data_IF_130178939596
#
_entry.id   IF_130178939596
#
_cell.length_a   1.000
_cell.length_b   1.000
_cell.length_c   1.000
_cell.angle_alpha   90.00
_cell.angle_beta   90.00
_cell.angle_gamma   90.00
#
_symmetry.space_group_name_H-M   'P 1'
#
loop_
_entity.id
_entity.type
_entity.pdbx_description
1 polymer ?
#
# COMPACT_ATOMS: atom_id res chain seq x y z
N UNK A 1 55.06 -30.01 -34.07
CA UNK A 1 53.71 -30.98 -34.00
C UNK A 1 53.22 -30.20 -33.08
N UNK A 2 52.77 -28.96 -33.31
CA UNK A 2 51.13 -28.15 -33.74
C UNK A 2 50.35 -28.17 -32.70
N UNK A 3 51.22 -26.85 -31.66
CA UNK A 3 49.81 -26.21 -30.63
C UNK A 3 49.59 -24.91 -31.83
N UNK A 4 48.24 -24.88 -32.15
CA UNK A 4 47.62 -23.85 -32.91
C UNK A 4 46.31 -24.29 -33.82
N UNK A 5 45.38 -23.73 -33.44
CA UNK A 5 44.17 -23.79 -34.20
C UNK A 5 42.76 -24.92 -33.08
N UNK A 6 42.40 -24.04 -32.26
CA UNK A 6 40.82 -24.17 -31.89
C UNK A 6 40.22 -23.05 -31.45
N UNK A 7 39.86 -22.61 -32.30
CA UNK A 7 38.66 -21.01 -32.80
C UNK A 7 37.84 -21.37 -31.91
N UNK A 8 37.37 -20.50 -30.55
CA UNK A 8 36.11 -20.31 -30.51
C UNK A 8 36.48 -18.81 -29.44
N UNK A 9 36.63 -17.67 -30.63
CA UNK A 9 35.50 -16.61 -31.35
C UNK A 9 34.12 -16.89 -30.02
N UNK A 10 34.90 -16.38 -29.02
CA UNK A 10 33.33 -16.03 -28.07
C UNK A 10 33.30 -14.54 -28.09
N UNK A 11 33.08 -14.31 -29.01
CA UNK A 11 31.92 -12.56 -28.81
C UNK A 11 30.95 -13.44 -27.58
N UNK A 12 31.65 -12.93 -26.40
CA UNK A 12 31.22 -12.77 -25.66
C UNK A 12 30.20 -11.61 -25.41
N UNK A 13 29.26 -11.27 -26.26
CA UNK A 13 27.88 -10.10 -25.94
C UNK A 13 28.19 -8.75 -25.64
N UNK A 14 28.47 -8.00 -26.32
CA UNK A 14 28.17 -6.40 -26.87
C UNK A 14 27.32 -6.32 -25.23
N UNK A 15 28.06 -5.43 -24.66
CA UNK A 15 26.80 -4.89 -23.80
C UNK A 15 25.78 -3.92 -24.41
N UNK A 16 24.78 -4.70 -24.10
CA UNK A 16 23.63 -3.81 -24.72
C UNK A 16 23.10 -2.61 -23.53
N UNK A 17 23.30 -1.35 -24.39
CA UNK A 17 22.62 -0.01 -24.47
C UNK A 17 22.16 0.18 -22.77
N UNK A 18 22.89 1.34 -22.33
CA UNK A 18 22.64 1.89 -21.13
C UNK A 18 20.66 2.11 -20.91
N UNK A 19 20.23 1.20 -20.82
CA UNK A 19 18.80 1.16 -20.69
C UNK A 19 18.60 1.33 -19.07
N UNK A 20 17.44 2.02 -19.16
CA UNK A 20 17.25 2.94 -17.91
C UNK A 20 16.65 1.98 -16.60
N UNK A 21 16.63 0.64 -17.02
CA UNK A 21 16.91 -0.34 -16.31
C UNK A 21 17.63 0.00 -15.08
N UNK A 22 19.72 0.25 -15.62
CA UNK A 22 20.41 0.13 -14.38
C UNK A 22 20.42 1.17 -14.20
N UNK A 23 19.84 2.71 -14.83
CA UNK A 23 19.62 3.73 -13.59
C UNK A 23 18.71 3.61 -12.12
N UNK A 24 17.27 2.37 -13.08
CA UNK A 24 16.41 1.96 -11.64
C UNK A 24 17.14 1.17 -11.00
N UNK A 25 17.68 0.15 -11.11
CA UNK A 25 18.75 -0.57 -10.33
C UNK A 25 19.42 0.05 -9.71
N UNK A 26 20.70 1.01 -10.12
CA UNK A 26 21.20 1.96 -9.26
C UNK A 26 20.86 2.62 -8.43
N UNK A 27 19.51 3.37 -8.79
CA UNK A 27 18.68 3.93 -7.53
C UNK A 27 17.86 2.89 -6.72
N UNK A 28 17.84 2.39 -6.96
CA UNK A 28 16.80 0.76 -5.94
C UNK A 28 18.11 0.62 -4.99
N UNK A 29 19.25 0.24 -5.62
CA UNK A 29 20.52 -0.03 -4.53
C UNK A 29 20.79 1.12 -3.44
N UNK A 30 20.75 2.79 -4.30
CA UNK A 30 21.39 3.57 -3.56
C UNK A 30 20.52 3.94 -3.03
N UNK A 31 19.20 3.49 -3.11
CA UNK A 31 18.05 4.01 -2.09
C UNK A 31 18.51 2.71 -0.98
N UNK A 32 18.22 1.23 -1.27
CA UNK A 32 18.49 0.14 -0.15
C UNK A 32 19.94 0.36 0.27
N UNK A 33 21.09 0.96 0.29
CA UNK A 33 22.60 1.29 0.83
C UNK A 33 22.00 2.44 1.75
N UNK A 34 21.12 3.56 1.30
CA UNK A 34 20.53 4.53 2.16
C UNK A 34 19.45 4.02 3.28
N UNK A 35 19.15 2.45 2.74
CA UNK A 35 17.99 2.47 3.83
C UNK A 35 19.11 1.66 4.55
N UNK A 36 19.13 2.25 6.09
CA UNK A 36 19.46 1.79 7.49
C UNK A 36 19.51 0.13 7.13
N UNK A 37 20.60 -0.46 7.74
CA UNK A 37 20.52 -2.01 7.72
C UNK A 37 19.24 -2.43 8.81
N UNK A 38 18.77 -1.23 10.18
CA UNK A 38 17.30 -1.75 10.39
C UNK A 38 16.49 -1.87 10.19
N UNK A 39 15.91 -0.84 9.34
CA UNK A 39 14.79 -0.58 7.93
C UNK A 39 14.91 -2.29 7.27
N UNK A 40 15.77 -2.61 6.75
CA UNK A 40 15.62 -3.59 6.35
C UNK A 40 15.45 -5.27 7.07
N UNK A 41 15.80 -5.27 8.19
CA UNK A 41 15.73 -6.16 9.00
C UNK A 41 13.92 -6.09 9.76
N UNK A 42 13.50 -4.36 10.09
CA UNK A 42 12.36 -4.18 10.38
C UNK A 42 11.24 -4.59 9.21
N UNK A 43 11.65 -4.30 7.84
CA UNK A 43 10.73 -4.94 6.72
C UNK A 43 10.83 -6.47 6.69
N UNK A 44 11.72 -6.55 6.74
CA UNK A 44 11.84 -8.24 6.45
C UNK A 44 11.06 -8.91 7.53
N UNK A 45 10.52 -8.85 8.42
CA UNK A 45 9.73 -9.22 9.61
C UNK A 45 8.70 -9.01 9.98
N UNK A 46 8.34 -7.58 9.73
CA UNK A 46 7.11 -7.28 9.44
C UNK A 46 6.08 -7.62 7.98
N UNK A 47 7.14 -8.33 6.85
CA UNK A 47 6.10 -8.81 5.39
C UNK A 47 6.45 -10.45 5.93
N UNK A 48 7.08 -10.81 7.09
CA UNK A 48 6.88 -12.39 7.70
C UNK A 48 6.26 -12.28 8.72
N UNK A 49 5.26 -10.97 9.34
CA UNK A 49 4.54 -11.35 10.24
C UNK A 49 3.47 -12.34 9.81
N UNK A 50 2.36 -12.77 10.94
CA UNK A 50 1.29 -13.90 10.39
C UNK A 50 0.36 -12.80 10.02
N UNK A 51 -0.03 -11.63 10.84
CA UNK A 51 -1.14 -10.73 10.69
C UNK A 51 -0.80 -9.95 9.14
N UNK A 52 0.35 -10.18 8.52
CA UNK A 52 0.89 -9.69 7.12
C UNK A 52 0.04 -10.70 6.01
N UNK A 53 0.78 -12.00 6.19
CA UNK A 53 0.74 -12.99 5.36
C UNK A 53 -1.14 -13.48 5.13
N UNK A 54 -2.10 -13.22 6.45
CA UNK A 54 -3.14 -14.15 6.45
C UNK A 54 -3.87 -12.96 5.71
N UNK A 55 -3.80 -11.30 5.88
CA UNK A 55 -4.57 -10.02 5.37
C UNK A 55 -4.01 -10.27 3.71
N UNK A 56 -2.26 -10.57 3.67
CA UNK A 56 -2.09 -10.63 1.85
C UNK A 56 -2.68 -11.53 1.28
N UNK A 57 -3.07 -12.51 1.82
CA UNK A 57 -3.56 -14.16 1.18
C UNK A 57 -5.11 -13.87 1.31
N UNK A 58 -5.84 -13.11 2.10
CA UNK A 58 -6.73 -13.02 2.07
C UNK A 58 -7.61 -12.02 1.11
N UNK A 59 -6.62 -11.38 0.47
CA UNK A 59 -6.52 -9.82 -0.10
C UNK A 59 -6.66 -10.67 -1.63
N UNK A 60 -5.55 -11.39 -1.94
CA UNK A 60 -5.25 -12.04 -3.00
C UNK A 60 -6.93 -13.05 -3.36
N UNK A 61 -6.86 -13.68 -2.14
CA UNK A 61 -8.43 -14.77 -2.82
C UNK A 61 -9.85 -13.68 -2.56
N UNK A 62 -9.94 -12.48 -1.89
CA UNK A 62 -11.06 -11.91 -2.43
C UNK A 62 -10.63 -11.20 -3.91
N UNK A 63 -9.74 -10.88 -4.34
CA UNK A 63 -9.08 -10.48 -5.44
C UNK A 63 -9.82 -11.41 -6.28
N UNK A 64 -9.41 -12.41 -5.98
CA UNK A 64 -9.74 -13.68 -7.34
C UNK A 64 -11.27 -14.21 -7.44
N UNK A 65 -11.97 -14.04 -5.91
CA UNK A 65 -13.51 -14.36 -6.07
C UNK A 65 -13.69 -13.25 -6.60
N UNK A 66 -13.87 -12.12 -5.93
CA UNK A 66 -14.26 -10.67 -6.98
C UNK A 66 -14.29 -11.12 -8.70
N UNK A 67 -12.91 -11.19 -9.07
CA UNK A 67 -13.14 -11.28 -10.15
C UNK A 67 -13.84 -12.45 -10.79
N UNK A 68 -13.73 -13.50 -10.54
CA UNK A 68 -15.04 -14.73 -10.83
C UNK A 68 -16.26 -14.21 -10.91
N UNK A 69 -16.89 -13.53 -9.66
CA UNK A 69 -17.72 -13.12 -9.51
C UNK A 69 -18.32 -11.69 -10.83
N UNK A 70 -17.38 -11.24 -10.62
CA UNK A 70 -17.62 -10.07 -11.67
C UNK A 70 -17.86 -10.56 -12.88
N UNK A 71 -17.23 -11.38 -13.46
CA UNK A 71 -17.05 -12.02 -14.64
C UNK A 71 -18.24 -12.94 -15.10
N UNK A 72 -18.93 -13.65 -14.12
CA UNK A 72 -19.74 -14.52 -13.73
C UNK A 72 -21.04 -13.46 -13.83
N UNK A 73 -21.49 -12.61 -13.34
CA UNK A 73 -22.40 -11.69 -13.19
C UNK A 73 -22.71 -10.72 -14.15
N UNK A 74 -21.69 -10.40 -15.29
CA UNK A 74 -21.41 -9.48 -16.48
C UNK A 74 -21.77 -10.24 -17.41
N UNK A 75 -21.15 -11.66 -17.24
CA UNK A 75 -21.42 -12.39 -18.57
C UNK A 75 -22.77 -12.09 -19.72
N UNK A 76 -23.93 -12.19 -19.60
CA UNK A 76 -25.03 -11.57 -20.45
C UNK A 76 -24.53 -10.20 -20.69
N UNK A 77 -24.32 -9.28 -20.19
CA UNK A 77 -24.42 -7.83 -20.65
C UNK A 77 -23.19 -7.36 -20.59
N UNK A 78 -21.98 -7.90 -20.93
CA UNK A 78 -20.86 -7.35 -21.26
C UNK A 78 -20.74 -6.25 -22.45
N UNK A 79 -21.94 -6.43 -23.25
CA UNK A 79 -21.72 -5.86 -24.85
C UNK A 79 -23.03 -4.40 -24.88
N UNK A 80 -23.55 -4.34 -23.50
CA UNK A 80 -24.65 -3.24 -23.40
C UNK A 80 -24.47 -2.29 -22.35
N UNK A 81 -23.62 -2.64 -21.49
CA UNK A 81 -22.89 -1.67 -20.68
C UNK A 81 -21.79 -1.34 -20.06
N UNK A 82 -21.08 -0.10 -19.92
CA UNK A 82 -19.77 0.07 -19.48
C UNK A 82 -19.62 -0.63 -18.07
N UNK A 83 -19.55 -1.60 -17.50
CA UNK A 83 -19.71 -2.33 -16.58
C UNK A 83 -18.19 -2.10 -15.99
N UNK A 84 -17.18 -1.49 -15.87
CA UNK A 84 -15.59 -1.77 -15.59
C UNK A 84 -15.73 -1.19 -14.30
N UNK A 85 -16.74 0.30 -14.15
CA UNK A 85 -16.51 0.82 -12.59
C UNK A 85 -17.18 -0.22 -11.71
N UNK A 86 -18.29 -0.87 -12.01
CA UNK A 86 -18.74 -1.83 -10.96
C UNK A 86 -17.60 -2.87 -10.41
N UNK A 87 -16.82 -3.87 -11.12
CA UNK A 87 -15.94 -4.34 -11.36
C UNK A 87 -14.58 -3.21 -10.35
N UNK A 88 -13.95 -2.38 -11.17
CA UNK A 88 -12.96 -1.18 -9.73
C UNK A 88 -14.02 -0.94 -8.69
N UNK A 89 -14.98 -0.59 -7.90
CA UNK A 89 -15.88 -0.58 -7.18
C UNK A 89 -15.49 -1.82 -5.91
N UNK A 90 -15.24 -2.77 -6.42
CA UNK A 90 -15.09 -4.26 -5.88
C UNK A 90 -13.31 -3.95 -5.17
N UNK A 91 -12.48 -3.84 -6.51
CA UNK A 91 -11.43 -3.58 -5.82
C UNK A 91 -11.04 -2.80 -4.86
N UNK A 92 -11.68 -1.68 -5.07
CA UNK A 92 -12.02 -0.42 -3.95
C UNK A 92 -11.56 -0.87 -2.77
N UNK A 93 -12.83 -1.45 -2.67
CA UNK A 93 -13.33 -2.08 -0.99
C UNK A 93 -12.13 -3.04 -0.97
N UNK A 94 -11.69 -3.91 -1.46
CA UNK A 94 -10.87 -4.98 -0.95
C UNK A 94 -9.59 -4.17 -0.66
N UNK A 95 -9.17 -3.17 -1.47
CA UNK A 95 -7.75 -2.40 -1.17
C UNK A 95 -8.01 -1.18 -0.35
N UNK A 96 -9.10 -1.11 0.10
CA UNK A 96 -9.30 0.08 1.47
C UNK A 96 -8.87 -0.64 2.89
N UNK A 97 -9.82 -1.78 2.85
CA UNK A 97 -9.41 -2.27 4.17
C UNK A 97 -7.61 -2.76 4.55
N UNK A 98 -6.94 -3.54 3.90
CA UNK A 98 -5.53 -3.65 4.22
C UNK A 98 -5.27 -1.93 4.11
N UNK A 99 -4.71 -1.29 3.13
CA UNK A 99 -4.63 -0.14 3.17
C UNK A 99 -4.80 0.80 4.13
N UNK A 100 -6.17 1.16 4.75
CA UNK A 100 -6.44 2.10 5.85
C UNK A 100 -6.24 1.36 7.05
N UNK A 101 -6.56 0.40 7.13
CA UNK A 101 -6.79 -0.60 8.73
C UNK A 101 -5.20 -1.44 9.10
N UNK A 102 -4.92 -2.08 8.31
CA UNK A 102 -3.96 -3.36 8.37
C UNK A 102 -2.94 -2.72 8.46
N UNK A 103 -2.49 -1.49 7.68
CA UNK A 103 -0.89 -1.09 7.50
C UNK A 103 -0.40 -0.02 8.78
N UNK A 104 -1.69 0.95 8.46
CA UNK A 104 -1.39 2.03 10.12
C UNK A 104 -1.65 1.20 11.34
N UNK A 105 -2.61 0.37 11.23
CA UNK A 105 -2.93 -0.57 13.01
C UNK A 105 -1.13 -1.35 13.17
N UNK A 106 -0.64 -1.67 11.94
CA UNK A 106 0.56 -2.95 12.06
C UNK A 106 1.21 -2.07 12.81
N UNK A 107 1.72 -0.47 11.81
CA UNK A 107 2.50 0.51 12.76
C UNK A 107 2.74 0.84 14.26
N UNK A 108 0.93 1.30 14.34
CA UNK A 108 0.95 1.38 15.85
C UNK A 108 1.01 0.20 16.44
N UNK A 109 0.53 -0.77 16.43
CA UNK A 109 0.29 -1.89 17.11
C UNK A 109 2.35 -2.56 17.67
N UNK A 110 3.15 -2.43 16.51
CA UNK A 110 4.58 -2.78 16.71
C UNK A 110 5.50 -1.91 17.55
N UNK A 111 4.83 -0.36 17.80
CA UNK A 111 5.63 0.28 18.38
C UNK A 111 5.17 0.17 19.58
N UNK A 112 3.62 -0.13 19.82
CA UNK A 112 3.01 -0.64 21.20
C UNK A 112 4.18 -1.36 22.05
N UNK A 113 3.50 -2.23 21.31
CA UNK A 113 4.66 -3.66 21.62
C UNK A 113 5.72 -3.58 22.23
N UNK A 114 6.68 -3.11 21.54
CA UNK A 114 7.90 -2.63 22.11
C UNK A 114 8.02 -1.84 23.04
N UNK A 115 6.99 -1.07 23.29
CA UNK A 115 7.02 0.01 25.02
C UNK A 115 6.57 -1.24 26.06
N UNK A 116 6.13 -1.75 25.77
CA UNK A 116 5.02 -3.08 26.60
C UNK A 116 5.87 -3.76 26.93
N UNK A 117 6.80 -4.42 26.08
CA UNK A 117 7.87 -4.85 26.64
C UNK A 117 9.09 -4.28 27.50
N UNK A 118 9.28 -3.43 27.90
CA UNK A 118 10.44 -2.40 29.13
C UNK A 118 11.50 -2.11 28.28
N UNK A 119 11.50 -2.69 26.70
CA UNK A 119 12.62 -2.19 25.95
C UNK A 119 13.04 -1.16 26.04
N UNK A 120 12.39 0.15 26.32
CA UNK A 120 12.53 1.39 26.32
C UNK A 120 13.32 1.68 26.90
N UNK A 121 12.98 1.15 28.46
CA UNK A 121 14.59 1.89 29.66
C UNK A 121 15.91 1.32 29.40
N UNK A 122 16.03 -0.05 28.68
CA UNK A 122 17.22 -0.75 28.17
C UNK A 122 17.64 0.37 26.93
N UNK A 123 17.07 0.73 25.53
CA UNK A 123 17.09 0.87 24.86
C UNK A 123 17.43 2.64 25.22
N UNK A 124 17.09 3.29 26.20
CA UNK A 124 17.39 4.98 26.80
C UNK A 124 19.10 5.14 27.30
N UNK A 125 19.63 3.62 27.58
CA UNK A 125 21.37 3.44 28.31
C UNK A 125 21.71 3.32 26.50
N UNK A 126 21.47 3.40 25.46
CA UNK A 126 21.94 3.22 24.12
C UNK A 126 21.88 4.09 23.23
N UNK A 127 22.91 4.59 22.57
CA UNK A 127 22.92 5.63 21.46
C UNK A 127 22.39 5.25 20.38
N UNK A 128 21.14 5.34 19.86
CA UNK A 128 20.37 5.51 19.09
C UNK A 128 19.88 6.66 19.12
N UNK A 129 19.81 7.18 17.65
CA UNK A 129 19.16 8.35 17.41
C UNK A 129 17.43 7.83 17.46
N UNK A 130 16.59 8.64 17.77
CA UNK A 130 14.69 8.11 17.73
C UNK A 130 13.90 8.42 16.38
N UNK A 131 14.92 9.40 15.43
CA UNK A 131 14.43 9.09 13.77
C UNK A 131 14.65 8.43 13.34
N UNK A 132 15.83 7.44 13.58
CA UNK A 132 15.62 6.22 12.80
C UNK A 132 15.06 5.10 13.22
N UNK A 133 14.34 4.95 14.48
CA UNK A 133 13.55 4.03 14.84
C UNK A 133 12.07 4.22 13.88
N UNK A 134 11.84 5.86 14.35
CA UNK A 134 10.51 6.03 13.37
C UNK A 134 10.36 5.97 11.53
N UNK A 135 11.56 6.41 11.27
CA UNK A 135 11.80 6.07 9.66
C UNK A 135 11.91 4.97 9.58
N UNK A 136 12.28 3.98 10.21
CA UNK A 136 12.21 2.42 9.73
C UNK A 136 11.02 1.94 9.93
N UNK A 137 10.39 2.06 11.02
CA UNK A 137 8.59 1.90 11.00
C UNK A 137 7.84 1.93 9.91
N UNK A 138 7.95 3.30 9.59
CA UNK A 138 7.06 4.23 8.75
C UNK A 138 7.71 3.74 7.09
N UNK A 139 8.96 3.42 7.02
CA UNK A 139 9.46 2.67 5.67
C UNK A 139 9.35 1.26 5.61
N UNK A 140 8.95 0.30 6.52
CA UNK A 140 7.96 -0.71 6.56
C UNK A 140 6.52 -0.90 6.22
N UNK A 141 6.14 0.50 6.77
CA UNK A 141 4.46 0.22 6.61
C UNK A 141 3.92 0.99 4.75
N UNK A 142 5.61 1.83 4.42
CA UNK A 142 5.37 2.01 2.64
C UNK A 142 5.80 1.14 2.13
N UNK A 143 6.41 0.20 2.22
CA UNK A 143 6.93 -1.17 1.82
C UNK A 143 5.79 -2.29 1.68
N UNK A 144 5.14 -2.54 3.25
CA UNK A 144 3.73 -3.06 2.77
C UNK A 144 2.37 -2.63 1.95
N UNK A 145 2.64 -0.83 1.95
CA UNK A 145 0.86 -0.62 0.80
C UNK A 145 2.13 -0.92 -0.55
N UNK A 146 3.36 -1.04 -0.86
CA UNK A 146 3.46 -1.46 -2.39
C UNK A 146 3.59 -2.89 -2.47
N UNK A 147 3.44 -3.70 -1.44
CA UNK A 147 3.19 -5.42 -1.86
C UNK A 147 1.40 -5.30 -1.64
N UNK A 148 0.85 -4.72 -1.52
CA UNK A 148 -0.30 -5.02 -1.50
C UNK A 148 -1.04 -4.05 -3.02
N UNK A 149 -0.26 -3.40 -3.31
CA UNK A 149 -0.43 -2.14 -4.45
C UNK A 149 -0.24 -3.24 -5.27
N UNK A 150 1.05 -3.71 -5.73
CA UNK A 150 2.03 -4.19 -6.87
C UNK A 150 0.67 -5.94 -6.73
N UNK A 151 0.32 -6.42 -6.01
CA UNK A 151 -0.85 -7.73 -5.68
C UNK A 151 -2.11 -6.94 -6.71
N UNK A 152 -2.84 -5.88 -6.18
CA UNK A 152 -4.04 -5.60 -6.76
C UNK A 152 -3.71 -4.52 -8.20
N UNK A 153 -2.69 -4.56 -8.41
CA UNK A 153 -2.32 -3.67 -9.80
C UNK A 153 -2.44 -4.69 -11.44
N UNK A 154 -2.44 -5.75 -10.88
CA UNK A 154 -2.66 -6.44 -12.35
C UNK A 154 -4.34 -6.71 -12.37
N UNK A 155 -4.98 -7.18 -11.23
CA UNK A 155 -6.46 -6.51 -11.28
C UNK A 155 -7.33 -5.15 -11.43
N UNK A 156 -6.47 -4.20 -11.55
CA UNK A 156 -6.78 -2.31 -11.95
C UNK A 156 -6.72 -2.70 -13.43
N UNK A 157 -5.39 -3.01 -13.73
CA UNK A 157 -5.00 -3.21 -15.41
C UNK A 157 -6.49 -3.49 -16.27
N UNK A 158 -6.78 -5.23 -15.29
CA UNK A 158 -8.13 -5.55 -16.37
C UNK A 158 -8.84 -5.15 -16.09
N UNK A 159 -9.37 -3.91 -15.29
CA UNK A 159 -10.62 -2.88 -15.08
C UNK A 159 -10.61 -1.90 -16.14
N UNK A 160 -8.94 -1.34 -16.60
CA UNK A 160 -8.80 -0.32 -17.28
C UNK A 160 -9.65 -0.66 -18.91
N UNK A 161 -9.18 -2.37 -19.52
CA UNK A 161 -9.44 -3.09 -20.22
C UNK A 161 -11.04 -3.20 -20.54
N UNK A 162 -11.57 -3.01 -19.37
CA UNK A 162 -13.20 -3.18 -19.74
C UNK A 162 -13.42 -1.75 -19.92
N UNK A 163 -12.84 -0.77 -20.71
CA UNK A 163 -13.22 0.52 -21.17
C UNK A 163 -14.23 1.60 -20.03
N UNK A 164 -14.27 1.03 -18.98
CA UNK A 164 -15.05 1.55 -17.92
C UNK A 164 -14.85 2.55 -16.84
N UNK A 165 -13.28 2.91 -17.07
CA UNK A 165 -13.10 4.02 -16.27
C UNK A 165 -11.47 4.69 -16.67
N UNK A 166 -11.30 5.59 -16.55
CA UNK A 166 -10.19 6.74 -16.99
C UNK A 166 -8.95 5.89 -16.29
N UNK A 167 -7.95 5.80 -16.90
CA UNK A 167 -6.21 6.04 -16.27
C UNK A 167 -5.99 7.14 -15.64
N UNK A 168 -6.28 8.48 -15.56
CA UNK A 168 -6.35 9.27 -14.32
C UNK A 168 -6.70 8.84 -13.34
N UNK A 169 -8.14 8.00 -13.25
CA UNK A 169 -8.43 7.91 -12.02
C UNK A 169 -8.51 7.00 -11.35
N UNK A 170 -7.86 6.03 -11.90
CA UNK A 170 -6.71 4.83 -11.19
C UNK A 170 -5.90 5.13 -10.47
N UNK A 171 -4.99 6.03 -10.95
CA UNK A 171 -3.87 6.76 -10.22
C UNK A 171 -4.11 7.56 -9.10
N UNK A 172 -4.93 8.61 -9.20
CA UNK A 172 -5.84 9.70 -8.35
C UNK A 172 -6.15 8.19 -6.84
N UNK A 173 -7.09 7.48 -7.18
CA UNK A 173 -7.33 6.92 -5.92
C UNK A 173 -6.05 6.13 -5.10
N UNK A 174 -5.22 5.35 -6.47
CA UNK A 174 -3.69 4.76 -5.32
C UNK A 174 -2.87 6.04 -5.16
N UNK A 175 -3.19 7.08 -5.48
CA UNK A 175 -2.38 8.21 -4.68
C UNK A 175 -3.16 8.45 -3.57
N UNK A 176 -4.15 8.50 -3.12
CA UNK A 176 -5.70 8.89 -2.46
C UNK A 176 -5.34 7.93 -0.92
N UNK A 177 -4.99 6.83 -1.65
CA UNK A 177 -5.09 5.56 -0.70
C UNK A 177 -4.10 5.89 0.11
N UNK A 178 -2.06 5.76 -0.70
CA UNK A 178 -1.42 5.66 -0.13
C UNK A 178 -0.81 6.78 0.70
N UNK A 179 -1.41 8.04 0.25
CA UNK A 179 -1.62 9.53 1.47
C UNK A 179 -1.98 9.39 2.64
N UNK A 180 -3.51 8.84 2.44
CA UNK A 180 -4.25 8.63 3.46
C UNK A 180 -3.60 7.42 4.44
N UNK A 181 -3.30 6.13 3.81
CA UNK A 181 -2.54 5.13 4.78
C UNK A 181 -1.47 5.71 5.54
N UNK A 182 -0.56 6.83 4.57
CA UNK A 182 0.63 7.23 5.24
C UNK A 182 0.23 8.27 6.65
N UNK A 183 -0.27 9.09 6.11
CA UNK A 183 -0.97 10.08 7.60
C UNK A 183 -1.68 9.49 8.31
N UNK A 184 -2.49 8.09 8.43
CA UNK A 184 -2.92 7.50 9.21
C UNK A 184 -1.46 6.89 10.32
N UNK A 185 -0.69 5.96 9.38
CA UNK A 185 0.46 5.97 9.84
C UNK A 185 1.19 6.89 10.76
N UNK A 186 1.27 7.80 10.29
CA UNK A 186 2.25 8.75 10.98
C UNK A 186 1.61 9.23 12.53
N UNK A 187 0.33 9.74 12.05
CA UNK A 187 -0.41 10.03 13.30
C UNK A 187 -0.30 8.38 14.16
N UNK A 188 -0.86 7.48 13.71
CA UNK A 188 -0.31 6.27 14.99
C UNK A 188 0.80 6.56 15.53
N UNK A 189 1.94 6.66 15.06
CA UNK A 189 3.27 6.72 15.48
C UNK A 189 3.71 7.60 16.61
N UNK A 190 3.06 8.90 16.00
CA UNK A 190 2.50 9.94 17.24
C UNK A 190 1.66 9.61 18.36
N UNK A 191 0.83 9.04 17.78
CA UNK A 191 -0.42 8.91 19.05
C UNK A 191 0.38 7.50 19.97
N UNK A 192 1.34 6.63 19.58
CA UNK A 192 1.86 5.89 20.33
C UNK A 192 2.98 6.49 20.95
N UNK A 193 3.93 7.71 20.83
CA UNK A 193 4.44 7.79 21.66
C UNK A 193 4.26 8.98 22.68
N UNK A 194 3.26 9.44 22.64
CA UNK A 194 2.43 10.18 23.34
C UNK A 194 2.67 9.65 24.48
N UNK A 195 2.15 8.41 24.75
CA UNK A 195 1.79 7.58 25.99
C UNK A 195 2.30 6.51 27.13
N UNK A 196 2.51 7.48 28.08
CA UNK A 196 3.76 7.05 28.96
C UNK A 196 2.95 5.70 30.05
N UNK A 197 1.70 5.82 30.13
CA UNK A 197 0.83 5.17 31.17
C UNK A 197 0.02 3.84 30.41
N UNK A 198 0.57 2.67 31.17
CA UNK A 198 -0.44 1.07 30.21
C UNK A 198 -1.64 1.77 30.52
N UNK A 199 -2.40 1.99 30.99
CA UNK A 199 -3.67 2.19 31.22
C UNK A 199 -4.41 3.05 30.35
N UNK A 200 -3.89 4.29 29.83
CA UNK A 200 -3.71 5.19 28.68
C UNK A 200 -3.97 4.69 27.26
N UNK A 201 -2.93 3.84 27.45
CA UNK A 201 -2.49 2.88 25.88
C UNK A 201 -3.00 2.53 24.97
N UNK A 202 -4.01 1.50 26.13
CA UNK A 202 -5.16 0.95 25.65
C UNK A 202 -6.63 1.38 25.24
N UNK A 203 -7.00 2.59 26.11
CA UNK A 203 -7.94 3.68 25.72
C UNK A 203 -7.42 4.56 24.38
N UNK A 204 -6.21 5.02 24.55
CA UNK A 204 -5.83 5.32 22.96
C UNK A 204 -5.78 4.25 21.77
N UNK A 205 -5.37 2.63 21.99
CA UNK A 205 -5.15 2.33 20.96
C UNK A 205 -6.75 1.88 20.23
N UNK A 206 -7.79 1.38 21.21
CA UNK A 206 -9.35 2.04 20.91
C UNK A 206 -9.58 3.10 20.57
N UNK A 207 -9.53 4.53 20.25
CA UNK A 207 -9.87 5.54 20.07
C UNK A 207 -8.86 5.70 18.41
N UNK A 208 -7.66 5.13 18.26
CA UNK A 208 -6.98 5.24 17.21
C UNK A 208 -7.81 4.49 16.16
N UNK A 209 -8.29 2.93 16.61
CA UNK A 209 -8.89 1.94 16.07
C UNK A 209 -10.27 2.35 15.62
N UNK A 210 -11.23 3.32 16.19
CA UNK A 210 -12.07 4.12 15.87
C UNK A 210 -11.82 5.27 14.72
N UNK A 211 -11.04 5.90 14.82
CA UNK A 211 -10.30 7.02 13.79
C UNK A 211 -10.22 5.97 12.84
N UNK A 212 -9.45 4.87 12.49
CA UNK A 212 -9.58 4.38 11.11
C UNK A 212 -10.55 3.64 10.77
N UNK A 213 -11.52 2.90 11.58
CA UNK A 213 -13.06 2.38 11.47
C UNK A 213 -13.88 4.61 10.14
N UNK A 214 -13.42 5.17 10.98
CA UNK A 214 -13.84 6.48 10.70
C UNK A 214 -13.33 6.55 9.19
N UNK A 215 -12.27 6.69 9.31
CA UNK A 215 -11.34 7.08 8.03
C UNK A 215 -12.05 5.60 6.51
N UNK A 216 -11.89 4.41 7.51
CA UNK A 216 -12.50 3.40 6.15
C UNK A 216 -14.14 3.87 5.90
N UNK A 217 -14.79 4.41 6.63
CA UNK A 217 -16.09 4.10 6.67
C UNK A 217 -16.87 5.86 5.40
N UNK A 218 -15.29 7.07 5.58
CA UNK A 218 -15.20 8.31 4.70
C UNK A 218 -14.81 7.38 3.50
N UNK A 219 -13.99 6.77 3.66
CA UNK A 219 -13.46 6.18 2.09
C UNK A 219 -14.63 5.06 1.40
N UNK A 220 -15.75 4.28 1.85
CA UNK A 220 -16.65 3.44 1.76
C UNK A 220 -17.86 4.46 0.77
N UNK A 221 -17.76 5.97 1.73
CA UNK A 221 -18.69 6.74 1.48
C UNK A 221 -18.51 7.15 0.19
N UNK A 222 -17.36 7.83 -0.26
CA UNK A 222 -16.90 8.21 -1.34
C UNK A 222 -16.91 6.71 -2.87
N UNK A 223 -16.69 5.78 -2.40
CA UNK A 223 -16.83 4.66 -3.07
C UNK A 223 -18.21 4.58 -3.55
N UNK A 224 -19.11 4.92 -2.77
CA UNK A 224 -20.94 4.73 -3.09
C UNK A 224 -21.22 6.14 -3.79
N UNK A 225 -20.77 7.14 -2.90
CA UNK A 225 -21.11 8.25 -4.07
C UNK A 225 -20.43 8.53 -5.24
N UNK A 226 -19.35 7.97 -5.73
CA UNK A 226 -18.96 7.59 -7.42
C UNK A 226 -19.73 6.60 -8.09
N UNK A 227 -20.46 5.36 -7.47
CA UNK A 227 -21.65 4.93 -7.90
C UNK A 227 -23.05 5.55 -8.36
N UNK A 228 -23.00 6.34 -7.12
CA UNK A 228 -24.41 6.58 -8.02
C UNK A 228 -24.36 8.04 -9.00
N UNK A 229 -23.04 8.58 -9.05
CA UNK A 229 -22.43 9.45 -10.21
C UNK A 229 -22.14 8.76 -11.87
N UNK A 230 -22.68 7.73 -11.58
CA UNK A 230 -22.32 7.03 -13.21
C UNK A 230 -22.78 7.13 -14.34
N UNK A 231 -22.33 8.28 -15.34
CA UNK A 231 -22.95 9.14 -16.21
C UNK A 231 -21.72 10.24 -17.33
N UNK A 232 -20.94 10.54 -15.87
CA UNK A 232 -20.27 11.82 -16.16
C UNK A 232 -18.64 11.59 -15.94
N UNK A 233 -17.56 11.89 -16.64
CA UNK A 233 -16.33 11.49 -16.41
C UNK A 233 -15.98 12.59 -15.05
N UNK A 234 -15.76 11.85 -13.78
CA UNK A 234 -16.16 12.68 -12.12
C UNK A 234 -14.68 13.46 -12.46
N UNK A 235 -13.78 13.45 -13.08
CA UNK A 235 -13.04 14.92 -13.03
C UNK A 235 -13.24 16.33 -13.38
N UNK A 236 -14.90 16.44 -14.29
CA UNK A 236 -14.84 17.70 -14.69
C UNK A 236 -16.16 18.27 -14.16
N UNK A 237 -16.14 17.15 -12.80
CA UNK A 237 -17.36 18.07 -11.91
C UNK A 237 -16.43 18.47 -10.67
N UNK A 238 -17.18 20.15 -10.53
CA UNK A 238 -16.38 20.93 -9.26
C UNK A 238 -16.93 19.93 -8.05
N UNK A 239 -18.10 19.19 -7.92
CA UNK A 239 -18.45 19.11 -6.62
C UNK A 239 -17.64 17.60 -6.46
N UNK A 240 -16.65 17.28 -7.32
CA UNK A 240 -16.31 15.93 -6.98
C UNK A 240 -14.84 16.41 -5.97
N UNK A 241 -14.25 17.34 -6.57
CA UNK A 241 -13.35 17.63 -6.17
C UNK A 241 -13.54 18.80 -4.69
N UNK A 242 -14.74 19.50 -4.52
CA UNK A 242 -14.90 19.64 -2.81
C UNK A 242 -15.54 18.71 -1.98
N UNK A 243 -16.16 17.66 -2.49
CA UNK A 243 -16.39 16.42 -1.92
C UNK A 243 -14.82 15.72 -1.26
N UNK A 244 -14.35 15.52 -2.02
CA UNK A 244 -12.88 14.95 -1.75
C UNK A 244 -12.18 16.07 -0.56
N UNK A 245 -11.89 17.26 -0.98
CA UNK A 245 -11.39 18.09 -0.13
C UNK A 245 -11.61 18.46 1.25
N UNK A 246 -13.22 18.47 1.21
CA UNK A 246 -14.15 18.67 2.71
C UNK A 246 -13.59 17.38 3.41
N UNK A 247 -13.79 15.88 2.75
CA UNK A 247 -13.63 14.60 3.33
C UNK A 247 -12.33 14.62 3.87
N UNK A 248 -11.54 14.93 3.21
CA UNK A 248 -9.46 15.48 3.50
C UNK A 248 -9.12 15.88 4.85
N UNK A 249 -10.17 17.16 4.52
CA UNK A 249 -9.99 18.25 5.71
C UNK A 249 -10.66 17.86 6.87
N UNK A 250 -11.93 17.07 7.25
CA UNK A 250 -12.58 16.52 7.93
C UNK A 250 -12.06 15.77 9.17
#
# INVERSE_FOLDING_TARGET
MSTSELNLNVDASAVPADTGWQRLERALVWVGDRLNPILVKETRQALKSRQFVITFTLVLVLAWIWSILGVSLIGPSIFYAARGFDMFLGYYVILAVPMLVVVPFGAFRSLASEREDGTFEMLSITTLRPRQIVGGKLGSAVLQMLVYLSAVAPCLAFTYMLRGIDAPTIVYVICCFFLASLGASVIGLVVATLTQDKHWQIVLSVLYLFGLAFLLFNALTIAFALMMQSGTPAFQDREFWIVNAIMLTA
#
